data_IF_195760692466
#
_entry.id   IF_195760692466
#
_cell.length_a   1.000
_cell.length_b   1.000
_cell.length_c   1.000
_cell.angle_alpha   90.00
_cell.angle_beta   90.00
_cell.angle_gamma   90.00
#
_symmetry.space_group_name_H-M   'P 1'
#
loop_
_entity.id
_entity.type
_entity.pdbx_description
1 polymer ?
2 non-polymer ?
3 non-polymer ?
4 non-polymer ?
5 non-polymer ?
6 water ?
#
# COMPACT_ATOMS: atom_id res chain seq x y z
N UNK A 17 -11.09 -4.10 -23.15
CA UNK A 17 -10.47 -5.25 -22.41
C UNK A 17 -9.68 -4.77 -21.19
N UNK A 18 -10.36 -4.31 -20.14
CA UNK A 18 -9.59 -3.83 -18.98
C UNK A 18 -8.86 -4.97 -18.24
N UNK A 19 -7.62 -4.76 -17.83
CA UNK A 19 -6.91 -5.75 -16.99
C UNK A 19 -6.97 -5.52 -15.49
N UNK A 20 -7.65 -4.48 -15.00
CA UNK A 20 -7.65 -4.14 -13.57
C UNK A 20 -9.05 -4.28 -12.98
N UNK A 21 -9.80 -5.28 -13.38
CA UNK A 21 -11.23 -5.30 -13.19
C UNK A 21 -11.75 -6.09 -12.00
N UNK A 22 -11.23 -7.29 -11.84
CA UNK A 22 -11.78 -8.30 -10.92
C UNK A 22 -10.67 -8.64 -9.93
N UNK A 23 -11.02 -8.87 -8.68
CA UNK A 23 -10.13 -9.39 -7.69
C UNK A 23 -10.48 -10.86 -7.40
N UNK A 24 -9.47 -11.72 -7.47
CA UNK A 24 -9.62 -13.12 -7.17
C UNK A 24 -8.73 -13.50 -6.00
N UNK A 25 -9.06 -14.59 -5.29
CA UNK A 25 -8.16 -15.16 -4.34
C UNK A 25 -6.80 -15.51 -4.99
N UNK A 26 -5.71 -15.00 -4.40
CA UNK A 26 -4.39 -15.25 -4.92
C UNK A 26 -3.98 -16.73 -4.90
N UNK A 27 -4.53 -17.50 -3.98
CA UNK A 27 -4.19 -18.92 -3.84
C UNK A 27 -4.93 -19.87 -4.76
N UNK A 28 -6.18 -19.57 -5.10
CA UNK A 28 -7.02 -20.52 -5.82
C UNK A 28 -7.84 -19.93 -6.97
N UNK A 29 -7.90 -18.61 -7.09
CA UNK A 29 -8.60 -17.96 -8.13
C UNK A 29 -10.08 -17.73 -7.95
N UNK A 30 -10.63 -18.08 -6.79
CA UNK A 30 -12.04 -17.76 -6.48
C UNK A 30 -12.33 -16.29 -6.74
N UNK A 31 -13.44 -15.99 -7.40
CA UNK A 31 -13.86 -14.57 -7.61
C UNK A 31 -14.24 -13.97 -6.27
N UNK A 32 -13.70 -12.82 -5.93
CA UNK A 32 -13.95 -12.22 -4.63
C UNK A 32 -14.59 -10.84 -4.75
N UNK A 33 -14.05 -9.95 -5.55
CA UNK A 33 -14.60 -8.59 -5.63
C UNK A 33 -14.22 -7.90 -6.92
N UNK A 34 -14.49 -6.58 -7.01
CA UNK A 34 -14.30 -5.84 -8.24
C UNK A 34 -13.72 -4.49 -7.88
N UNK A 35 -12.89 -3.94 -8.78
CA UNK A 35 -12.38 -2.60 -8.58
C UNK A 35 -13.53 -1.56 -8.46
N UNK A 36 -14.59 -1.75 -9.23
CA UNK A 36 -15.76 -0.88 -9.20
C UNK A 36 -16.37 -0.79 -7.80
N UNK A 37 -16.10 -1.81 -6.95
CA UNK A 37 -16.68 -1.91 -5.60
C UNK A 37 -15.77 -1.38 -4.49
N UNK A 38 -14.65 -0.79 -4.85
CA UNK A 38 -13.80 -0.13 -3.87
C UNK A 38 -14.57 0.98 -3.15
N UNK A 39 -14.38 1.08 -1.85
CA UNK A 39 -15.14 1.96 -0.98
C UNK A 39 -14.16 2.88 -0.20
N UNK A 40 -14.18 4.19 -0.44
CA UNK A 40 -13.30 5.08 0.31
C UNK A 40 -13.72 5.42 1.76
N UNK A 41 -13.54 4.49 2.69
CA UNK A 41 -13.82 4.67 4.13
C UNK A 41 -12.90 5.71 4.74
N UNK A 42 -13.46 6.69 5.43
CA UNK A 42 -12.72 7.87 5.86
C UNK A 42 -11.89 8.58 4.79
N UNK A 43 -12.35 8.57 3.52
CA UNK A 43 -11.66 9.26 2.43
C UNK A 43 -10.55 8.47 1.73
N UNK A 44 -10.38 7.19 2.05
CA UNK A 44 -9.34 6.38 1.42
C UNK A 44 -9.80 4.96 1.35
N UNK A 45 -9.70 4.30 0.20
CA UNK A 45 -10.03 2.86 0.14
C UNK A 45 -8.92 2.00 0.80
N UNK A 46 -7.71 2.54 0.90
CA UNK A 46 -6.58 1.84 1.53
C UNK A 46 -6.35 2.29 2.96
N UNK A 47 -6.23 1.31 3.86
CA UNK A 47 -5.95 1.56 5.26
C UNK A 47 -4.84 0.63 5.70
N UNK A 48 -3.74 1.20 6.20
CA UNK A 48 -2.61 0.39 6.68
C UNK A 48 -2.75 0.25 8.19
N UNK A 49 -2.86 -0.98 8.67
CA UNK A 49 -3.27 -1.26 10.04
C UNK A 49 -2.45 -2.41 10.63
N UNK A 50 -2.44 -2.57 11.95
CA UNK A 50 -1.86 -3.74 12.57
C UNK A 50 -2.73 -4.38 13.61
N UNK A 51 -2.64 -5.70 13.71
CA UNK A 51 -3.38 -6.46 14.70
C UNK A 51 -2.62 -6.63 16.04
N UNK A 52 -3.27 -7.22 17.06
CA UNK A 52 -2.57 -7.33 18.35
C UNK A 52 -1.33 -8.22 18.29
N UNK A 53 -1.25 -9.11 17.29
CA UNK A 53 -0.11 -9.96 17.06
C UNK A 53 0.98 -9.23 16.23
N UNK A 54 0.79 -7.95 15.97
CA UNK A 54 1.76 -7.10 15.32
C UNK A 54 1.84 -7.25 13.82
N UNK A 55 0.96 -8.02 13.21
CA UNK A 55 0.98 -8.23 11.76
C UNK A 55 0.44 -6.96 11.12
N UNK A 56 1.14 -6.46 10.11
CA UNK A 56 0.71 -5.25 9.40
C UNK A 56 -0.07 -5.67 8.17
N UNK A 57 -1.18 -4.98 7.90
CA UNK A 57 -2.00 -5.30 6.73
C UNK A 57 -2.28 -4.02 5.97
N UNK A 58 -2.18 -4.16 4.63
CA UNK A 58 -2.64 -3.12 3.75
C UNK A 58 -4.04 -3.57 3.33
N UNK A 59 -5.06 -2.91 3.87
CA UNK A 59 -6.45 -3.34 3.79
C UNK A 59 -7.11 -2.43 2.75
N UNK A 60 -7.77 -3.04 1.76
CA UNK A 60 -8.58 -2.31 0.80
C UNK A 60 -10.03 -2.55 1.19
N UNK A 61 -10.79 -1.47 1.27
CA UNK A 61 -12.20 -1.51 1.62
C UNK A 61 -13.04 -1.62 0.37
N UNK A 62 -13.99 -2.54 0.40
CA UNK A 62 -14.92 -2.84 -0.71
C UNK A 62 -16.35 -2.82 -0.15
N UNK A 63 -17.29 -2.26 -0.94
CA UNK A 63 -18.66 -2.27 -0.49
C UNK A 63 -19.27 -3.68 -0.46
N UNK A 64 -18.79 -4.55 -1.34
CA UNK A 64 -19.36 -5.84 -1.62
C UNK A 64 -18.21 -6.78 -1.92
N UNK A 65 -18.45 -8.04 -1.66
CA UNK A 65 -17.56 -9.13 -2.00
C UNK A 65 -18.39 -10.37 -2.06
N UNK A 66 -17.83 -11.39 -2.69
CA UNK A 66 -18.48 -12.66 -2.86
C UNK A 66 -17.44 -13.74 -2.68
N UNK A 67 -17.87 -14.98 -2.65
CA UNK A 67 -16.97 -16.12 -2.65
C UNK A 67 -16.23 -16.35 -1.34
N UNK A 68 -16.62 -15.66 -0.30
CA UNK A 68 -16.00 -15.78 1.02
C UNK A 68 -16.85 -16.65 1.90
N UNK A 69 -16.31 -17.00 3.04
CA UNK A 69 -17.03 -17.66 4.11
C UNK A 69 -16.70 -16.88 5.37
N UNK A 70 -17.75 -16.36 6.01
CA UNK A 70 -17.60 -15.51 7.20
C UNK A 70 -17.70 -16.42 8.41
N UNK A 71 -16.73 -16.37 9.30
CA UNK A 71 -16.57 -17.33 10.36
C UNK A 71 -16.84 -16.71 11.71
N UNK A 72 -17.69 -17.36 12.49
CA UNK A 72 -17.97 -16.90 13.86
C UNK A 72 -18.95 -15.76 13.93
N UNK A 73 -19.11 -15.25 15.15
CA UNK A 73 -20.00 -14.14 15.44
C UNK A 73 -19.15 -12.84 15.46
N UNK A 74 -19.80 -11.70 15.18
CA UNK A 74 -19.02 -10.46 15.12
C UNK A 74 -18.40 -10.07 16.43
N UNK A 75 -17.27 -9.38 16.37
CA UNK A 75 -16.62 -8.83 17.54
C UNK A 75 -16.24 -7.38 17.29
N UNK A 76 -16.43 -6.52 18.27
CA UNK A 76 -15.93 -5.13 18.23
C UNK A 76 -14.52 -4.94 18.72
N UNK A 77 -13.95 -5.95 19.35
CA UNK A 77 -12.56 -5.87 19.91
C UNK A 77 -11.53 -5.49 18.86
N UNK A 78 -10.77 -4.45 19.16
CA UNK A 78 -9.64 -3.98 18.34
C UNK A 78 -10.06 -3.54 16.93
N UNK A 79 -11.34 -3.25 16.68
CA UNK A 79 -11.76 -2.90 15.38
C UNK A 79 -11.02 -1.68 14.88
N UNK A 80 -10.52 -1.79 13.67
CA UNK A 80 -9.85 -0.67 12.99
C UNK A 80 -10.80 0.40 12.47
N UNK A 81 -12.10 0.14 12.49
CA UNK A 81 -13.08 1.03 11.91
C UNK A 81 -14.13 1.31 12.96
N UNK A 82 -14.15 2.56 13.42
CA UNK A 82 -14.99 2.92 14.58
C UNK A 82 -16.42 2.65 14.28
N UNK A 83 -17.08 1.98 15.21
CA UNK A 83 -18.53 1.69 15.12
C UNK A 83 -18.83 0.37 14.43
N UNK A 84 -17.81 -0.37 13.96
CA UNK A 84 -18.01 -1.64 13.27
C UNK A 84 -17.47 -2.80 14.04
N UNK A 85 -18.19 -3.91 13.89
CA UNK A 85 -17.84 -5.20 14.46
C UNK A 85 -17.31 -6.01 13.27
N UNK A 86 -16.38 -6.93 13.53
CA UNK A 86 -15.77 -7.68 12.44
C UNK A 86 -15.97 -9.17 12.62
N UNK A 87 -15.95 -9.85 11.47
CA UNK A 87 -15.91 -11.31 11.39
C UNK A 87 -14.83 -11.65 10.39
N UNK A 88 -14.10 -12.70 10.68
CA UNK A 88 -13.05 -13.18 9.77
C UNK A 88 -13.71 -13.65 8.48
N UNK A 89 -13.11 -13.26 7.35
CA UNK A 89 -13.53 -13.64 6.04
C UNK A 89 -12.45 -14.55 5.44
N UNK A 90 -12.81 -15.82 5.24
CA UNK A 90 -11.94 -16.74 4.48
C UNK A 90 -12.42 -16.87 3.04
N UNK A 91 -11.48 -17.18 2.17
CA UNK A 91 -11.86 -17.65 0.83
C UNK A 91 -12.75 -18.84 1.00
N UNK A 92 -13.94 -18.80 0.38
CA UNK A 92 -14.89 -19.90 0.52
C UNK A 92 -14.45 -21.17 -0.17
N UNK A 93 -13.50 -21.06 -1.08
CA UNK A 93 -13.02 -22.18 -1.84
C UNK A 93 -11.87 -22.89 -1.11
N UNK A 94 -10.83 -22.11 -0.79
CA UNK A 94 -9.58 -22.69 -0.28
C UNK A 94 -9.28 -22.44 1.18
N UNK A 95 -10.07 -21.56 1.83
CA UNK A 95 -9.84 -21.25 3.21
C UNK A 95 -8.78 -20.20 3.55
N UNK A 96 -8.12 -19.61 2.56
CA UNK A 96 -7.14 -18.52 2.75
C UNK A 96 -7.80 -17.36 3.50
N UNK A 97 -7.09 -16.80 4.49
CA UNK A 97 -7.66 -15.67 5.20
C UNK A 97 -7.53 -14.42 4.36
N UNK A 98 -8.64 -13.92 3.83
CA UNK A 98 -8.63 -12.80 2.91
C UNK A 98 -8.88 -11.43 3.52
N UNK A 99 -9.49 -11.40 4.69
CA UNK A 99 -9.76 -10.19 5.37
C UNK A 99 -10.87 -10.34 6.38
N UNK A 100 -11.74 -9.33 6.44
CA UNK A 100 -12.80 -9.26 7.45
C UNK A 100 -14.05 -8.64 6.81
N UNK A 101 -15.21 -9.05 7.32
CA UNK A 101 -16.45 -8.38 7.02
C UNK A 101 -16.79 -7.54 8.24
N UNK A 102 -17.21 -6.31 7.98
CA UNK A 102 -17.51 -5.35 9.04
C UNK A 102 -19.00 -5.09 8.99
N UNK A 103 -19.63 -5.00 10.14
CA UNK A 103 -21.07 -4.79 10.23
C UNK A 103 -21.39 -4.01 11.48
N UNK A 104 -22.63 -3.53 11.57
CA UNK A 104 -23.07 -2.87 12.80
C UNK A 104 -22.82 -1.37 12.89
N UNK A 105 -22.30 -0.77 11.81
CA UNK A 105 -21.91 0.62 11.81
C UNK A 105 -22.92 1.45 11.08
N UNK A 106 -22.48 2.61 10.51
CA UNK A 106 -23.40 3.55 9.85
C UNK A 106 -22.72 4.12 8.61
N UNK A 107 -23.46 4.20 7.50
CA UNK A 107 -23.01 4.85 6.27
C UNK A 107 -21.60 4.40 5.82
N UNK A 108 -21.40 3.13 5.47
CA UNK A 108 -22.42 2.13 5.32
C UNK A 108 -22.60 1.29 6.57
N UNK A 109 -23.69 0.53 6.63
CA UNK A 109 -23.85 -0.39 7.76
C UNK A 109 -22.79 -1.50 7.74
N UNK A 110 -22.43 -1.98 6.56
CA UNK A 110 -21.49 -3.06 6.36
C UNK A 110 -20.52 -2.81 5.21
N UNK A 111 -19.36 -3.44 5.27
CA UNK A 111 -18.40 -3.44 4.16
C UNK A 111 -17.36 -4.53 4.43
N UNK A 112 -16.51 -4.75 3.42
CA UNK A 112 -15.40 -5.71 3.56
C UNK A 112 -14.07 -5.01 3.59
N UNK A 113 -13.17 -5.45 4.50
CA UNK A 113 -11.80 -4.99 4.46
C UNK A 113 -10.93 -6.17 4.08
N UNK A 114 -10.37 -6.15 2.84
CA UNK A 114 -9.65 -7.28 2.33
C UNK A 114 -8.17 -6.97 2.22
N UNK A 115 -7.37 -7.99 2.42
CA UNK A 115 -5.89 -7.82 2.43
C UNK A 115 -5.36 -7.79 1.02
N UNK A 116 -4.86 -6.65 0.57
CA UNK A 116 -4.54 -6.44 -0.85
C UNK A 116 -3.63 -7.49 -1.40
N UNK A 117 -2.58 -7.83 -0.67
CA UNK A 117 -1.59 -8.78 -1.19
C UNK A 117 -2.05 -10.22 -1.23
N UNK A 118 -3.24 -10.49 -0.70
CA UNK A 118 -3.84 -11.81 -0.72
C UNK A 118 -4.82 -12.00 -1.89
N UNK A 119 -4.98 -10.95 -2.67
CA UNK A 119 -5.85 -10.97 -3.85
C UNK A 119 -5.00 -10.81 -5.10
N UNK A 120 -5.48 -11.37 -6.20
CA UNK A 120 -4.90 -11.11 -7.54
C UNK A 120 -5.89 -10.34 -8.40
N UNK A 121 -5.43 -9.24 -9.00
CA UNK A 121 -6.27 -8.39 -9.80
C UNK A 121 -6.10 -8.67 -11.29
N UNK A 122 -7.19 -8.72 -12.02
CA UNK A 122 -7.11 -9.04 -13.44
C UNK A 122 -8.37 -8.76 -14.23
N UNK A 123 -8.37 -9.18 -15.51
CA UNK A 123 -9.51 -8.92 -16.37
C UNK A 123 -10.76 -9.65 -15.99
N UNK A 124 -11.90 -9.07 -16.37
CA UNK A 124 -13.20 -9.67 -16.09
C UNK A 124 -13.44 -11.02 -16.81
N UNK A 125 -14.08 -11.94 -16.09
CA UNK A 125 -14.67 -13.17 -16.64
C UNK A 125 -15.98 -12.86 -17.42
N UNK B 19 21.88 1.07 0.04
CA UNK B 19 20.91 1.58 -0.95
C UNK B 19 21.02 0.99 -2.36
N UNK B 20 22.17 0.46 -2.73
CA UNK B 20 22.37 -0.07 -4.09
C UNK B 20 22.46 -1.61 -4.13
N UNK B 21 21.31 -2.23 -3.89
CA UNK B 21 21.17 -3.61 -4.30
C UNK B 21 20.69 -3.69 -5.75
N UNK B 22 21.03 -4.81 -6.40
CA UNK B 22 20.57 -5.07 -7.75
C UNK B 22 19.73 -6.30 -7.80
N UNK B 23 18.91 -6.36 -8.84
CA UNK B 23 18.14 -7.55 -9.16
C UNK B 23 18.73 -8.22 -10.38
N UNK B 24 19.06 -9.49 -10.26
CA UNK B 24 19.65 -10.26 -11.34
C UNK B 24 18.68 -11.29 -11.77
N UNK B 25 18.76 -11.70 -13.04
CA UNK B 25 17.99 -12.84 -13.52
C UNK B 25 18.34 -14.06 -12.67
N UNK B 26 17.30 -14.72 -12.12
CA UNK B 26 17.55 -15.86 -11.22
C UNK B 26 18.20 -17.05 -11.92
N UNK B 27 17.98 -17.17 -13.23
CA UNK B 27 18.50 -18.30 -14.00
C UNK B 27 19.92 -18.15 -14.49
N UNK B 28 20.35 -16.93 -14.82
CA UNK B 28 21.70 -16.76 -15.37
C UNK B 28 22.58 -15.69 -14.74
N UNK B 29 21.98 -14.87 -13.86
CA UNK B 29 22.75 -13.88 -13.12
C UNK B 29 22.93 -12.55 -13.81
N UNK B 30 22.36 -12.36 -15.00
CA UNK B 30 22.52 -11.06 -15.68
C UNK B 30 21.89 -9.97 -14.80
N UNK B 31 22.54 -8.82 -14.61
CA UNK B 31 21.89 -7.66 -14.00
C UNK B 31 20.67 -7.23 -14.85
N UNK B 32 19.53 -7.09 -14.18
CA UNK B 32 18.31 -6.69 -14.84
C UNK B 32 17.79 -5.35 -14.36
N UNK B 33 17.68 -5.17 -13.04
CA UNK B 33 17.26 -3.87 -12.52
C UNK B 33 17.83 -3.57 -11.16
N UNK B 34 17.36 -2.49 -10.55
CA UNK B 34 17.99 -1.99 -9.31
C UNK B 34 16.88 -1.59 -8.35
N UNK B 35 17.13 -1.77 -7.06
CA UNK B 35 16.20 -1.31 -6.05
C UNK B 35 15.91 0.17 -6.15
N UNK B 36 16.91 0.98 -6.50
CA UNK B 36 16.73 2.44 -6.64
C UNK B 36 15.65 2.75 -7.69
N UNK B 37 15.37 1.81 -8.59
CA UNK B 37 14.44 1.99 -9.70
C UNK B 37 13.06 1.41 -9.45
N UNK B 38 12.79 0.93 -8.20
CA UNK B 38 11.46 0.53 -7.85
C UNK B 38 10.47 1.68 -8.04
N UNK B 39 9.31 1.36 -8.59
CA UNK B 39 8.35 2.38 -9.01
C UNK B 39 6.99 2.07 -8.38
N UNK B 40 6.51 2.93 -7.48
CA UNK B 40 5.19 2.66 -6.87
C UNK B 40 3.98 3.02 -7.76
N UNK B 41 3.69 2.23 -8.78
CA UNK B 41 2.51 2.42 -9.65
C UNK B 41 1.23 2.19 -8.89
N UNK B 42 0.30 3.15 -9.01
CA UNK B 42 -0.89 3.17 -8.17
C UNK B 42 -0.64 3.08 -6.68
N UNK B 43 0.48 3.61 -6.18
CA UNK B 43 0.78 3.62 -4.75
C UNK B 43 1.47 2.35 -4.19
N UNK B 44 1.85 1.41 -5.06
CA UNK B 44 2.49 0.18 -4.58
C UNK B 44 3.45 -0.30 -5.64
N UNK B 45 4.69 -0.63 -5.30
CA UNK B 45 5.58 -1.26 -6.32
C UNK B 45 5.19 -2.73 -6.58
N UNK B 46 4.50 -3.39 -5.65
CA UNK B 46 4.03 -4.77 -5.84
C UNK B 46 2.59 -4.84 -6.32
N UNK B 47 2.35 -5.63 -7.36
CA UNK B 47 1.01 -5.88 -7.89
C UNK B 47 0.84 -7.35 -8.10
N UNK B 48 -0.10 -7.99 -7.43
CA UNK B 48 -0.45 -9.39 -7.69
C UNK B 48 -1.61 -9.37 -8.70
N UNK B 49 -1.38 -10.02 -9.82
CA UNK B 49 -2.24 -9.89 -11.02
C UNK B 49 -2.47 -11.28 -11.61
N UNK B 50 -3.47 -11.39 -12.47
CA UNK B 50 -3.70 -12.61 -13.24
C UNK B 50 -4.01 -12.26 -14.70
N UNK B 51 -3.58 -13.14 -15.60
CA UNK B 51 -3.82 -12.94 -17.04
C UNK B 51 -5.12 -13.64 -17.50
N UNK B 52 -5.50 -13.48 -18.82
CA UNK B 52 -6.74 -14.09 -19.23
C UNK B 52 -6.74 -15.62 -19.16
N UNK B 53 -5.56 -16.22 -19.18
CA UNK B 53 -5.42 -17.66 -19.03
C UNK B 53 -5.40 -18.09 -17.56
N UNK B 54 -5.60 -17.14 -16.66
CA UNK B 54 -5.71 -17.41 -15.23
C UNK B 54 -4.41 -17.64 -14.54
N UNK B 55 -3.28 -17.35 -15.19
CA UNK B 55 -1.96 -17.50 -14.53
C UNK B 55 -1.77 -16.28 -13.60
N UNK B 56 -1.38 -16.55 -12.36
CA UNK B 56 -1.18 -15.50 -11.36
C UNK B 56 0.29 -15.10 -11.29
N UNK B 57 0.57 -13.82 -11.22
CA UNK B 57 1.94 -13.30 -11.09
C UNK B 57 2.06 -12.28 -10.02
N UNK B 58 3.14 -12.29 -9.28
CA UNK B 58 3.46 -11.24 -8.35
C UNK B 58 4.51 -10.36 -9.03
N UNK B 59 4.10 -9.19 -9.44
CA UNK B 59 4.88 -8.29 -10.30
C UNK B 59 5.40 -7.13 -9.44
N UNK B 60 6.68 -6.79 -9.60
CA UNK B 60 7.26 -5.58 -9.05
C UNK B 60 7.50 -4.60 -10.19
N UNK B 61 7.14 -3.34 -9.99
CA UNK B 61 7.30 -2.30 -10.99
C UNK B 61 8.66 -1.60 -10.80
N UNK B 62 9.38 -1.46 -11.92
CA UNK B 62 10.64 -0.73 -11.98
C UNK B 62 10.59 0.31 -13.09
N UNK B 63 11.19 1.48 -12.89
CA UNK B 63 11.19 2.51 -13.91
C UNK B 63 12.00 2.14 -15.18
N UNK B 64 13.10 1.45 -14.96
CA UNK B 64 14.05 1.05 -15.97
C UNK B 64 14.52 -0.36 -15.72
N UNK B 65 15.04 -1.00 -16.74
CA UNK B 65 15.69 -2.28 -16.66
C UNK B 65 16.72 -2.35 -17.77
N UNK B 66 17.52 -3.39 -17.68
CA UNK B 66 18.54 -3.66 -18.68
C UNK B 66 18.66 -5.12 -18.85
N UNK B 67 19.27 -5.49 -19.98
CA UNK B 67 19.58 -6.89 -20.25
C UNK B 67 18.44 -7.76 -20.64
N UNK B 68 17.27 -7.16 -20.92
CA UNK B 68 16.11 -7.92 -21.39
C UNK B 68 15.99 -7.84 -22.90
N UNK B 69 15.10 -8.64 -23.46
CA UNK B 69 14.71 -8.58 -24.85
C UNK B 69 13.21 -8.53 -24.91
N UNK B 70 12.67 -7.50 -25.52
CA UNK B 70 11.24 -7.26 -25.62
C UNK B 70 10.77 -7.88 -26.91
N UNK B 71 9.74 -8.73 -26.85
CA UNK B 71 9.32 -9.46 -28.04
C UNK B 71 7.93 -9.06 -28.47
N UNK B 72 7.73 -8.94 -29.77
CA UNK B 72 6.43 -8.63 -30.33
C UNK B 72 6.14 -7.15 -30.36
N UNK B 73 4.94 -6.82 -30.85
CA UNK B 73 4.48 -5.44 -30.92
C UNK B 73 3.66 -5.16 -29.66
N UNK B 74 3.64 -3.89 -29.21
CA UNK B 74 2.88 -3.61 -27.98
C UNK B 74 1.40 -3.88 -28.12
N UNK B 75 0.77 -4.31 -27.03
CA UNK B 75 -0.65 -4.62 -27.02
C UNK B 75 -1.29 -3.94 -25.83
N UNK B 76 -2.49 -3.39 -26.06
CA UNK B 76 -3.29 -2.84 -24.98
C UNK B 76 -4.23 -3.82 -24.31
N UNK B 77 -4.40 -4.98 -24.92
CA UNK B 77 -5.36 -5.99 -24.43
C UNK B 77 -5.05 -6.42 -23.02
N UNK B 78 -6.05 -6.32 -22.13
CA UNK B 78 -5.93 -6.82 -20.75
C UNK B 78 -4.79 -6.22 -19.94
N UNK B 79 -4.34 -5.00 -20.32
CA UNK B 79 -3.24 -4.40 -19.63
C UNK B 79 -3.57 -4.25 -18.15
N UNK B 80 -2.66 -4.67 -17.30
CA UNK B 80 -2.84 -4.47 -15.83
C UNK B 80 -2.70 -3.01 -15.38
N UNK B 81 -2.19 -2.15 -16.25
CA UNK B 81 -1.96 -0.76 -15.90
C UNK B 81 -2.66 0.11 -16.93
N UNK B 82 -3.72 0.77 -16.48
CA UNK B 82 -4.57 1.53 -17.39
C UNK B 82 -3.80 2.60 -18.12
N UNK B 83 -3.97 2.65 -19.42
CA UNK B 83 -3.33 3.66 -20.29
C UNK B 83 -1.96 3.24 -20.84
N UNK B 84 -1.56 1.99 -20.55
CA UNK B 84 -0.31 1.44 -21.04
C UNK B 84 -0.55 0.23 -21.92
N UNK B 85 0.39 0.05 -22.85
CA UNK B 85 0.44 -1.10 -23.74
C UNK B 85 1.63 -1.93 -23.24
N UNK B 86 1.56 -3.24 -23.37
CA UNK B 86 2.61 -4.13 -22.88
C UNK B 86 3.29 -4.93 -24.00
N UNK B 87 4.54 -5.30 -23.70
CA UNK B 87 5.31 -6.24 -24.52
C UNK B 87 5.98 -7.22 -23.57
N UNK B 88 6.03 -8.48 -23.94
CA UNK B 88 6.69 -9.52 -23.18
C UNK B 88 8.22 -9.23 -23.08
N UNK B 89 8.76 -9.37 -21.88
CA UNK B 89 10.21 -9.19 -21.59
C UNK B 89 10.86 -10.50 -21.23
N UNK B 90 11.81 -10.95 -22.04
CA UNK B 90 12.69 -12.08 -21.72
C UNK B 90 14.05 -11.63 -21.26
N UNK B 91 14.70 -12.41 -20.43
CA UNK B 91 16.13 -12.18 -20.19
C UNK B 91 16.86 -12.26 -21.55
N UNK B 92 17.62 -11.24 -21.90
CA UNK B 92 18.32 -11.22 -23.18
C UNK B 92 19.48 -12.23 -23.24
N UNK B 93 19.96 -12.64 -22.07
CA UNK B 93 21.10 -13.53 -21.96
C UNK B 93 20.66 -14.98 -22.01
N UNK B 94 19.68 -15.34 -21.22
CA UNK B 94 19.22 -16.76 -21.12
C UNK B 94 17.83 -17.08 -21.61
N UNK B 95 17.02 -16.08 -21.93
CA UNK B 95 15.64 -16.32 -22.41
C UNK B 95 14.52 -16.50 -21.39
N UNK B 96 14.83 -16.47 -20.09
CA UNK B 96 13.74 -16.61 -19.05
C UNK B 96 12.69 -15.53 -19.19
N UNK B 97 11.40 -15.87 -19.04
CA UNK B 97 10.35 -14.86 -19.07
C UNK B 97 10.36 -14.08 -17.76
N UNK B 98 10.82 -12.82 -17.80
CA UNK B 98 11.01 -12.04 -16.62
C UNK B 98 9.88 -11.05 -16.32
N UNK B 99 9.07 -10.69 -17.30
CA UNK B 99 7.96 -9.82 -17.08
C UNK B 99 7.48 -9.17 -18.36
N UNK B 100 7.19 -7.88 -18.26
CA UNK B 100 6.64 -7.07 -19.34
C UNK B 100 7.14 -5.67 -19.28
N UNK B 101 7.23 -5.02 -20.43
CA UNK B 101 7.51 -3.61 -20.52
C UNK B 101 6.22 -2.92 -20.90
N UNK B 102 6.00 -1.76 -20.30
CA UNK B 102 4.78 -0.97 -20.49
C UNK B 102 5.16 0.32 -21.15
N UNK B 103 4.35 0.78 -22.10
CA UNK B 103 4.62 2.01 -22.81
C UNK B 103 3.34 2.69 -23.20
N UNK B 104 3.47 3.93 -23.66
CA UNK B 104 2.33 4.66 -24.25
C UNK B 104 1.47 5.41 -23.24
N UNK B 105 1.93 5.48 -21.99
CA UNK B 105 1.20 6.20 -20.95
C UNK B 105 1.81 7.58 -20.72
N UNK B 106 1.59 8.10 -19.51
CA UNK B 106 2.12 9.39 -19.09
C UNK B 106 2.53 9.29 -17.63
N UNK B 107 3.66 9.92 -17.28
CA UNK B 107 4.13 10.03 -15.90
C UNK B 107 4.11 8.69 -15.15
N UNK B 108 4.92 7.69 -15.56
CA UNK B 108 5.91 7.79 -16.61
C UNK B 108 5.39 7.31 -17.93
N UNK B 109 6.06 7.61 -19.02
CA UNK B 109 5.63 7.09 -20.30
C UNK B 109 5.82 5.61 -20.40
N UNK B 110 6.91 5.11 -19.81
CA UNK B 110 7.28 3.68 -19.85
C UNK B 110 7.77 3.19 -18.48
N UNK B 111 7.66 1.89 -18.24
CA UNK B 111 8.19 1.22 -17.05
C UNK B 111 8.10 -0.30 -17.27
N UNK B 112 8.67 -1.06 -16.37
CA UNK B 112 8.64 -2.53 -16.39
C UNK B 112 7.82 -3.08 -15.25
N UNK B 113 7.13 -4.20 -15.50
CA UNK B 113 6.59 -5.02 -14.44
C UNK B 113 7.29 -6.38 -14.51
N UNK B 114 8.14 -6.64 -13.53
CA UNK B 114 8.96 -7.82 -13.53
C UNK B 114 8.47 -8.83 -12.47
N UNK B 115 8.61 -10.10 -12.78
CA UNK B 115 8.11 -11.16 -11.92
C UNK B 115 9.09 -11.40 -10.79
N UNK B 116 8.69 -11.03 -9.57
CA UNK B 116 9.64 -10.95 -8.46
C UNK B 116 10.33 -12.25 -8.24
N UNK B 117 9.61 -13.38 -8.30
CA UNK B 117 10.14 -14.71 -8.05
C UNK B 117 11.20 -15.18 -9.01
N UNK B 118 11.28 -14.49 -10.16
CA UNK B 118 12.22 -14.83 -11.21
C UNK B 118 13.49 -14.00 -11.18
N UNK B 119 13.62 -13.16 -10.18
CA UNK B 119 14.77 -12.31 -9.96
C UNK B 119 15.45 -12.71 -8.65
N UNK B 120 16.74 -12.42 -8.58
CA UNK B 120 17.50 -12.63 -7.35
C UNK B 120 18.10 -11.30 -6.93
N UNK B 121 17.83 -10.87 -5.71
CA UNK B 121 18.38 -9.59 -5.22
C UNK B 121 19.74 -9.82 -4.56
N UNK B 122 20.65 -8.86 -4.75
CA UNK B 122 21.99 -8.99 -4.15
C UNK B 122 22.82 -7.73 -4.29
N UNK B 123 24.03 -7.72 -3.73
CA UNK B 123 24.89 -6.53 -3.82
C UNK B 123 25.39 -6.26 -5.23
N UNK B 124 25.59 -4.96 -5.53
CA UNK B 124 26.03 -4.49 -6.84
C UNK B 124 27.46 -4.93 -7.15
N UNK C 19 -8.27 -0.37 19.29
CA UNK C 19 -8.06 -0.63 17.83
C UNK C 19 -7.15 0.38 17.12
N UNK C 20 -7.26 1.65 17.51
CA UNK C 20 -6.45 2.74 16.92
C UNK C 20 -5.65 3.39 18.03
N UNK C 21 -4.96 2.58 18.80
CA UNK C 21 -4.30 3.02 20.02
C UNK C 21 -2.79 3.34 19.89
N UNK C 22 -2.08 2.52 19.15
CA UNK C 22 -0.61 2.67 18.97
C UNK C 22 -0.36 2.89 17.49
N UNK C 23 0.57 3.79 17.20
CA UNK C 23 0.87 4.19 15.83
C UNK C 23 2.30 3.76 15.53
N UNK C 24 2.50 3.08 14.37
CA UNK C 24 3.81 2.45 14.02
C UNK C 24 4.20 2.77 12.56
N UNK C 25 5.48 2.80 12.26
CA UNK C 25 5.95 2.91 10.91
C UNK C 25 5.36 1.80 9.99
N UNK C 26 4.74 2.16 8.90
CA UNK C 26 4.17 1.24 7.92
C UNK C 26 5.20 0.32 7.29
N UNK C 27 6.44 0.76 7.14
CA UNK C 27 7.45 -0.03 6.40
C UNK C 27 8.16 -1.06 7.21
N UNK C 28 8.39 -0.76 8.50
CA UNK C 28 9.12 -1.70 9.35
C UNK C 28 8.45 -1.98 10.73
N UNK C 29 7.41 -1.23 11.07
CA UNK C 29 6.70 -1.39 12.28
C UNK C 29 7.24 -0.75 13.54
N UNK C 30 8.30 0.04 13.42
CA UNK C 30 8.80 0.82 14.58
C UNK C 30 7.67 1.56 15.30
N UNK C 31 7.63 1.43 16.62
CA UNK C 31 6.62 2.14 17.44
C UNK C 31 6.97 3.62 17.39
N UNK C 32 5.98 4.47 17.08
CA UNK C 32 6.25 5.90 16.99
C UNK C 32 5.47 6.69 18.04
N UNK C 33 4.15 6.45 18.12
CA UNK C 33 3.35 7.24 19.05
C UNK C 33 2.08 6.52 19.48
N UNK C 34 1.27 7.24 20.26
CA UNK C 34 0.20 6.62 21.05
C UNK C 34 -1.01 7.52 21.04
N UNK C 35 -2.18 6.90 21.05
CA UNK C 35 -3.42 7.66 21.03
C UNK C 35 -3.54 8.61 22.23
N UNK C 36 -3.05 8.22 23.38
CA UNK C 36 -3.00 9.13 24.58
C UNK C 36 -2.30 10.47 24.28
N UNK C 37 -1.41 10.47 23.29
CA UNK C 37 -0.61 11.66 22.93
C UNK C 37 -1.15 12.43 21.72
N UNK C 38 -2.28 11.98 21.19
CA UNK C 38 -2.75 12.50 19.92
C UNK C 38 -3.36 13.81 20.34
N UNK C 39 -3.27 14.81 19.46
CA UNK C 39 -3.92 16.10 19.72
C UNK C 39 -5.13 16.36 18.80
N UNK C 40 -6.35 16.28 19.35
CA UNK C 40 -7.53 16.51 18.48
C UNK C 40 -7.80 18.01 18.20
N UNK C 41 -8.34 18.39 17.04
CA UNK C 41 -8.81 19.79 16.86
C UNK C 41 -10.29 19.66 16.67
N UNK C 42 -11.05 20.10 17.68
CA UNK C 42 -12.54 19.95 17.67
C UNK C 42 -12.89 18.46 17.57
N UNK C 43 -13.62 18.11 16.52
CA UNK C 43 -14.07 16.71 16.31
C UNK C 43 -13.11 15.82 15.54
N UNK C 44 -12.05 16.44 15.02
CA UNK C 44 -11.06 15.78 14.17
C UNK C 44 -9.83 15.27 14.85
N UNK C 45 -9.50 14.02 14.56
CA UNK C 45 -8.27 13.47 15.07
C UNK C 45 -7.23 13.56 13.96
N UNK C 46 -7.69 13.58 12.71
CA UNK C 46 -6.84 13.72 11.54
C UNK C 46 -7.08 15.05 10.84
N UNK C 47 -6.02 15.64 10.29
CA UNK C 47 -6.11 16.91 9.54
C UNK C 47 -5.80 16.66 8.06
N UNK C 48 -6.68 17.11 7.17
CA UNK C 48 -6.44 16.95 5.74
C UNK C 48 -5.67 18.18 5.28
N UNK C 49 -4.46 17.99 4.75
CA UNK C 49 -3.60 19.06 4.26
C UNK C 49 -3.06 18.68 2.88
N UNK C 50 -2.49 19.64 2.18
CA UNK C 50 -1.78 19.35 0.94
C UNK C 50 -0.44 20.03 0.88
N UNK C 51 0.54 19.34 0.31
CA UNK C 51 1.86 19.94 0.08
C UNK C 51 1.84 20.94 -1.10
N UNK C 52 2.96 21.63 -1.39
CA UNK C 52 2.88 22.62 -2.46
C UNK C 52 2.57 22.02 -3.84
N UNK C 53 2.85 20.73 -4.01
CA UNK C 53 2.53 20.01 -5.23
C UNK C 53 1.07 19.53 -5.26
N UNK C 54 0.30 19.88 -4.23
CA UNK C 54 -1.12 19.54 -4.15
C UNK C 54 -1.41 18.10 -3.78
N UNK C 55 -0.41 17.34 -3.35
CA UNK C 55 -0.64 15.96 -2.88
C UNK C 55 -1.29 16.05 -1.49
N UNK C 56 -2.34 15.27 -1.27
CA UNK C 56 -3.13 15.35 -0.05
C UNK C 56 -2.63 14.36 1.01
N UNK C 57 -2.58 14.80 2.25
CA UNK C 57 -2.18 13.97 3.37
C UNK C 57 -3.19 14.08 4.50
N UNK C 58 -3.39 13.00 5.20
CA UNK C 58 -4.19 13.05 6.38
C UNK C 58 -3.06 13.04 7.40
N UNK C 59 -2.99 14.08 8.23
CA UNK C 59 -1.92 14.20 9.21
C UNK C 59 -2.43 14.08 10.61
N UNK C 60 -1.73 13.31 11.44
CA UNK C 60 -2.07 13.15 12.83
C UNK C 60 -1.06 13.95 13.64
N UNK C 61 -1.52 14.81 14.54
CA UNK C 61 -0.66 15.56 15.44
C UNK C 61 -0.55 14.86 16.79
N UNK C 62 0.67 14.72 17.28
CA UNK C 62 0.97 14.09 18.58
C UNK C 62 1.87 14.99 19.43
N UNK C 63 1.63 15.03 20.73
CA UNK C 63 2.49 15.83 21.61
C UNK C 63 3.91 15.26 21.75
N UNK C 64 4.00 13.94 21.70
CA UNK C 64 5.26 13.22 21.94
C UNK C 64 5.39 12.12 20.93
N UNK C 65 6.64 11.74 20.65
CA UNK C 65 6.85 10.54 19.81
C UNK C 65 8.16 9.94 20.19
N UNK C 66 8.36 8.73 19.70
CA UNK C 66 9.61 8.02 19.91
C UNK C 66 9.99 7.34 18.63
N UNK C 67 11.22 6.84 18.59
CA UNK C 67 11.65 6.01 17.48
C UNK C 67 11.96 6.73 16.19
N UNK C 68 11.98 8.07 16.24
CA UNK C 68 12.27 8.86 15.05
C UNK C 68 13.71 9.32 15.09
N UNK C 69 14.17 9.84 13.96
CA UNK C 69 15.38 10.63 13.89
C UNK C 69 15.00 11.95 13.21
N UNK C 70 15.26 13.05 13.89
CA UNK C 70 14.94 14.38 13.36
C UNK C 70 16.18 14.89 12.64
N UNK C 71 16.04 15.32 11.38
CA UNK C 71 17.22 15.67 10.60
C UNK C 71 17.19 17.15 10.22
N UNK C 72 18.34 17.79 10.21
CA UNK C 72 18.49 19.11 9.62
C UNK C 72 18.01 20.26 10.48
N UNK C 73 17.98 21.45 9.89
CA UNK C 73 17.63 22.67 10.58
C UNK C 73 16.15 22.98 10.34
N UNK C 74 15.51 23.70 11.28
CA UNK C 74 14.08 23.99 11.08
C UNK C 74 13.80 24.86 9.86
N UNK C 75 12.63 24.69 9.28
CA UNK C 75 12.19 25.54 8.17
C UNK C 75 10.75 25.97 8.41
N UNK C 76 10.43 27.21 8.07
CA UNK C 76 9.06 27.71 8.07
C UNK C 76 8.29 27.49 6.78
N UNK C 77 8.99 27.10 5.71
CA UNK C 77 8.39 27.01 4.36
C UNK C 77 7.17 26.10 4.33
N UNK C 78 6.05 26.62 3.86
CA UNK C 78 4.81 25.83 3.65
C UNK C 78 4.27 25.15 4.90
N UNK C 79 4.64 25.62 6.10
CA UNK C 79 4.21 24.98 7.32
C UNK C 79 2.68 25.00 7.35
N UNK C 80 2.09 23.84 7.63
CA UNK C 80 0.64 23.76 7.79
C UNK C 80 0.12 24.36 9.08
N UNK C 81 1.02 24.72 10.00
CA UNK C 81 0.62 25.16 11.35
C UNK C 81 1.26 26.51 11.58
N UNK C 82 0.42 27.54 11.63
CA UNK C 82 0.89 28.91 11.68
C UNK C 82 1.75 29.13 12.91
N UNK C 83 2.93 29.71 12.72
CA UNK C 83 3.86 30.01 13.79
C UNK C 83 4.82 28.88 14.18
N UNK C 84 4.79 27.79 13.41
CA UNK C 84 5.70 26.66 13.65
C UNK C 84 6.62 26.44 12.47
N UNK C 85 7.87 26.09 12.82
CA UNK C 85 8.86 25.65 11.85
C UNK C 85 8.92 24.13 11.98
N UNK C 86 9.30 23.45 10.91
CA UNK C 86 9.36 21.99 10.89
C UNK C 86 10.77 21.48 10.61
N UNK C 87 11.00 20.24 11.08
CA UNK C 87 12.18 19.46 10.75
C UNK C 87 11.68 18.07 10.35
N UNK C 88 12.31 17.49 9.37
CA UNK C 88 11.92 16.17 8.86
C UNK C 88 12.15 15.12 9.94
N UNK C 89 11.13 14.25 10.09
CA UNK C 89 11.17 13.13 11.02
C UNK C 89 11.20 11.83 10.22
N UNK C 90 12.33 11.11 10.33
CA UNK C 90 12.45 9.79 9.73
C UNK C 90 12.27 8.70 10.78
N UNK C 91 11.80 7.57 10.33
CA UNK C 91 11.82 6.39 11.15
C UNK C 91 13.28 6.10 11.52
N UNK C 92 13.55 5.97 12.82
CA UNK C 92 14.89 5.63 13.25
C UNK C 92 15.35 4.21 12.87
N UNK C 93 14.40 3.33 12.56
CA UNK C 93 14.70 1.94 12.30
C UNK C 93 15.01 1.71 10.82
N UNK C 94 14.16 2.22 9.95
CA UNK C 94 14.29 1.99 8.50
C UNK C 94 14.60 3.21 7.68
N UNK C 95 14.50 4.41 8.25
CA UNK C 95 14.71 5.64 7.43
C UNK C 95 13.49 6.19 6.66
N UNK C 96 12.36 5.51 6.65
CA UNK C 96 11.11 6.05 6.03
C UNK C 96 10.72 7.44 6.55
N UNK C 97 10.33 8.32 5.64
CA UNK C 97 9.90 9.65 6.03
C UNK C 97 8.50 9.60 6.61
N UNK C 98 8.38 9.79 7.93
CA UNK C 98 7.09 9.62 8.60
C UNK C 98 6.30 10.92 8.87
N UNK C 99 7.02 12.05 8.84
CA UNK C 99 6.38 13.32 9.03
C UNK C 99 7.38 14.37 9.43
N UNK C 100 6.98 15.22 10.39
CA UNK C 100 7.77 16.38 10.79
C UNK C 100 7.63 16.61 12.28
N UNK C 101 8.65 17.23 12.86
CA UNK C 101 8.58 17.75 14.21
C UNK C 101 8.44 19.25 14.05
N UNK C 102 7.56 19.84 14.84
CA UNK C 102 7.22 21.27 14.74
C UNK C 102 7.70 21.94 16.00
N UNK C 103 8.24 23.14 15.86
CA UNK C 103 8.80 23.86 16.98
C UNK C 103 8.65 25.35 16.74
N UNK C 104 8.90 26.11 17.79
CA UNK C 104 8.99 27.57 17.69
C UNK C 104 7.65 28.29 17.86
N UNK C 105 6.60 27.55 18.21
CA UNK C 105 5.28 28.14 18.38
C UNK C 105 4.98 28.35 19.86
N UNK C 106 3.69 28.39 20.19
CA UNK C 106 3.21 28.58 21.56
C UNK C 106 1.99 27.69 21.79
N UNK C 107 1.91 27.08 22.97
CA UNK C 107 0.74 26.29 23.39
C UNK C 107 0.26 25.28 22.33
N UNK C 108 1.06 24.27 21.99
CA UNK C 108 2.34 23.95 22.64
C UNK C 108 3.51 24.55 21.88
N UNK C 109 4.68 24.59 22.50
CA UNK C 109 5.85 25.08 21.77
C UNK C 109 6.25 24.11 20.65
N UNK C 110 6.10 22.81 20.91
CA UNK C 110 6.50 21.75 19.97
C UNK C 110 5.45 20.64 19.89
N UNK C 111 5.44 19.94 18.76
CA UNK C 111 4.62 18.73 18.57
C UNK C 111 5.11 18.02 17.31
N UNK C 112 4.57 16.84 17.06
CA UNK C 112 4.89 16.05 15.85
C UNK C 112 3.67 15.95 14.95
N UNK C 113 3.87 16.08 13.65
CA UNK C 113 2.81 15.92 12.67
C UNK C 113 3.21 14.78 11.77
N UNK C 114 2.50 13.66 11.90
CA UNK C 114 2.90 12.42 11.21
C UNK C 114 1.89 12.08 10.14
N UNK C 115 2.40 11.53 9.04
CA UNK C 115 1.55 11.29 7.87
C UNK C 115 0.77 9.97 8.07
N UNK C 116 -0.56 10.03 8.02
CA UNK C 116 -1.37 8.83 8.22
C UNK C 116 -1.06 7.71 7.26
N UNK C 117 -0.76 8.03 6.01
CA UNK C 117 -0.48 6.96 5.04
C UNK C 117 0.87 6.27 5.23
N UNK C 118 1.71 6.84 6.08
CA UNK C 118 3.01 6.27 6.40
C UNK C 118 3.00 5.49 7.69
N UNK C 119 1.86 5.40 8.36
CA UNK C 119 1.71 4.73 9.62
C UNK C 119 0.79 3.53 9.52
N UNK C 120 0.97 2.59 10.44
CA UNK C 120 -0.02 1.57 10.75
C UNK C 120 -0.57 1.85 12.17
N UNK C 121 -1.88 1.82 12.28
CA UNK C 121 -2.55 1.99 13.57
C UNK C 121 -2.99 0.64 14.08
N UNK C 122 -2.82 0.40 15.37
CA UNK C 122 -3.42 -0.80 15.95
C UNK C 122 -3.58 -0.76 17.47
N UNK C 123 -4.03 -1.88 18.05
CA UNK C 123 -4.31 -1.91 19.48
C UNK C 123 -3.06 -1.77 20.36
N UNK C 124 -3.27 -1.23 21.55
CA UNK C 124 -2.28 -1.27 22.65
C UNK C 124 -2.01 -2.71 23.09
#
# INVERSE_FOLDING_TARGET
>A
AMPLDAGGQNSTQMVLAPGASIFRCRQCGQTISRRDWLLPMGGDHEHVVFNPAGMIFRVWCFSLAQGLRLIGAPSGEFSWFKGYDWTIALCGQCGSHLGWHYEGGSQPQTFFGLIKDRLAEGPAD
>B
AMPLDAGGQNSTQMVLAPGASIFRCRQCGQTISRRDWLLPMGGDHEHVVFNPAGMIFRVWCFSLAQGLRLIGAPSGEFSWFKGYDWTIALCGQCGSHLGWHYEGGSQPQTFFGLIKDRLAEGPAD
>C
AMPLDAGGQNSTQMVLAPGASIFRCRQCGQTISRRDWLLPMGGDHEHVVFNPAGMIFRVWCFSLAQGLRLIGAPSGEFSWFKGYDWTIALCGQCGSHLGWHYEGGSQPQTFFGLIKDRLAEGPAD
#
